data_IF_073782765466
#
_entry.id   IF_073782765466
#
_cell.length_a   1.000
_cell.length_b   1.000
_cell.length_c   1.000
_cell.angle_alpha   90.00
_cell.angle_beta   90.00
_cell.angle_gamma   90.00
#
_symmetry.space_group_name_H-M   'P 1'
#
loop_
_entity.id
_entity.type
_entity.pdbx_description
1 polymer ?
#
# COMPACT_ATOMS: atom_id res chain seq x y z
N UNK A 1 23.05 56.22 18.62
CA UNK A 1 23.65 55.26 18.68
C UNK A 1 23.24 53.61 18.73
N UNK A 2 23.09 52.97 17.49
CA UNK A 2 22.40 51.92 16.92
C UNK A 2 23.39 50.34 17.76
N UNK A 3 22.75 49.85 17.80
CA UNK A 3 23.64 48.51 18.01
C UNK A 3 23.78 47.32 16.49
N UNK A 4 24.52 47.34 16.57
CA UNK A 4 25.13 46.48 14.94
C UNK A 4 24.46 45.02 14.79
N UNK A 5 24.16 45.16 14.08
CA UNK A 5 23.47 43.72 12.85
C UNK A 5 24.61 42.90 12.60
N UNK A 6 24.66 41.52 13.80
CA UNK A 6 25.28 40.74 13.53
C UNK A 6 25.06 39.72 12.38
N UNK A 7 25.98 39.72 11.32
CA UNK A 7 26.05 38.50 10.46
C UNK A 7 26.18 37.33 10.66
N UNK A 8 24.72 36.42 10.40
CA UNK A 8 25.22 35.06 10.77
C UNK A 8 25.47 34.40 9.24
N UNK A 9 26.71 33.87 9.33
CA UNK A 9 27.12 33.83 8.04
C UNK A 9 26.35 32.11 7.45
N UNK A 10 26.22 32.14 6.37
CA UNK A 10 25.38 31.28 5.54
C UNK A 10 25.54 29.69 6.25
N UNK A 11 25.37 28.74 6.99
CA UNK A 11 25.39 27.40 7.35
C UNK A 11 25.63 26.57 5.92
N UNK A 12 26.40 26.01 5.39
CA UNK A 12 26.93 25.37 4.41
C UNK A 12 26.26 23.91 4.64
N UNK A 13 25.26 24.07 3.72
CA UNK A 13 24.07 22.89 3.18
C UNK A 13 25.49 21.53 3.35
N UNK A 14 25.05 20.75 4.24
CA UNK A 14 26.00 19.66 4.04
C UNK A 14 25.46 18.87 2.94
N UNK A 15 26.83 17.98 1.94
CA UNK A 15 25.92 17.31 0.82
C UNK A 15 25.03 16.07 0.91
N UNK A 16 23.79 16.28 -0.11
CA UNK A 16 23.17 15.82 -0.32
C UNK A 16 23.22 14.41 0.29
N UNK A 17 22.49 13.52 1.24
CA UNK A 17 23.48 12.22 1.13
C UNK A 17 21.59 11.70 -0.05
N UNK A 18 22.41 11.11 -1.13
CA UNK A 18 21.89 10.53 -2.06
C UNK A 18 20.99 9.74 -1.35
N UNK A 19 19.68 9.71 -0.42
CA UNK A 19 19.54 8.62 0.14
C UNK A 19 19.63 7.40 -0.72
N UNK A 20 19.86 6.34 -0.80
CA UNK A 20 19.59 4.79 -0.98
C UNK A 20 17.96 5.21 -0.65
N UNK A 21 17.18 5.14 -1.98
CA UNK A 21 15.58 4.79 -2.06
C UNK A 21 15.34 3.51 -1.38
N UNK A 22 14.88 3.16 -0.24
CA UNK A 22 14.23 2.33 0.39
C UNK A 22 13.56 1.41 -0.99
N UNK A 23 14.13 0.42 -1.50
CA UNK A 23 13.16 -0.58 -2.13
C UNK A 23 12.29 -0.82 -1.87
N UNK A 24 11.08 -0.81 -2.29
CA UNK A 24 10.00 -1.70 -1.74
C UNK A 24 9.68 -2.85 -1.39
N UNK A 25 9.13 -3.63 -0.29
CA UNK A 25 9.18 -4.43 0.71
C UNK A 25 8.75 -5.91 -0.50
N UNK A 26 7.68 -5.25 -1.58
CA UNK A 26 7.12 -6.71 -2.85
C UNK A 26 8.61 -6.74 -3.34
N UNK A 27 8.95 -5.45 -4.11
CA UNK A 27 11.03 -5.98 -5.26
C UNK A 27 11.71 -6.81 -4.31
N UNK A 28 11.65 -6.65 -3.18
CA UNK A 28 12.78 -7.41 -2.10
C UNK A 28 12.36 -8.58 -2.17
N UNK A 29 11.40 -8.70 -2.04
CA UNK A 29 11.11 -9.69 -1.29
C UNK A 29 10.86 -10.94 -2.83
N UNK A 30 10.36 -10.34 -4.06
CA UNK A 30 10.54 -11.10 -4.80
C UNK A 30 11.59 -11.52 -5.81
N UNK A 31 12.55 -10.56 -5.86
CA UNK A 31 13.98 -11.09 -5.77
C UNK A 31 14.80 -12.40 -5.20
N UNK A 32 14.20 -12.22 -3.60
CA UNK A 32 14.87 -13.06 -3.16
C UNK A 32 14.12 -14.22 -3.51
N UNK A 33 13.05 -14.14 -3.51
CA UNK A 33 12.57 -15.67 -4.53
C UNK A 33 12.67 -16.19 -5.59
N UNK A 34 13.17 -15.21 -6.27
CA UNK A 34 14.02 -15.95 -7.53
C UNK A 34 15.10 -16.40 -7.14
N UNK A 35 16.02 -15.67 -5.82
CA UNK A 35 17.15 -16.01 -5.61
C UNK A 35 17.71 -17.72 -4.97
N UNK A 36 16.30 -17.89 -4.00
CA UNK A 36 16.38 -18.83 -3.20
C UNK A 36 15.85 -20.09 -4.55
N UNK A 37 15.03 -19.78 -5.69
CA UNK A 37 14.94 -21.08 -6.02
C UNK A 37 15.96 -20.89 -7.34
N UNK A 38 16.75 -19.93 -7.56
CA UNK A 38 18.24 -20.26 -8.26
C UNK A 38 19.18 -21.21 -7.09
N UNK A 39 19.09 -21.12 -5.60
CA UNK A 39 19.83 -21.63 -4.98
C UNK A 39 19.41 -23.32 -5.19
N UNK A 40 18.23 -23.30 -4.94
CA UNK A 40 17.68 -24.79 -4.50
C UNK A 40 17.90 -25.38 -6.09
N UNK A 41 17.83 -24.87 -6.98
CA UNK A 41 17.80 -25.67 -8.97
C UNK A 41 19.14 -25.89 -8.66
N UNK A 42 20.13 -24.85 -8.02
CA UNK A 42 22.11 -25.71 -8.46
C UNK A 42 22.16 -26.65 -7.28
N UNK A 43 21.55 -26.61 -5.87
CA UNK A 43 21.64 -27.63 -5.18
C UNK A 43 21.01 -28.59 -6.04
N UNK A 44 19.92 -29.30 -6.29
CA UNK A 44 19.50 -30.32 -7.43
C UNK A 44 20.03 -30.57 -8.62
N UNK A 45 21.13 -29.43 -9.11
CA UNK A 45 21.87 -30.07 -10.52
C UNK A 45 22.56 -30.47 -9.67
N UNK A 46 23.44 -30.17 -8.83
CA UNK A 46 24.93 -30.12 -8.07
C UNK A 46 24.62 -32.07 -7.73
N UNK A 47 23.68 -32.16 -7.04
CA UNK A 47 22.85 -33.44 -6.53
C UNK A 47 22.20 -34.11 -6.69
N UNK A 48 22.07 -34.51 -7.66
CA UNK A 48 20.72 -34.70 -8.71
C UNK A 48 20.52 -36.07 -7.93
N UNK A 49 19.07 -35.89 -7.77
CA UNK A 49 18.20 -36.97 -7.02
C UNK A 49 18.01 -38.28 -7.49
N UNK A 50 18.43 -38.57 -8.94
CA UNK A 50 18.17 -39.66 -9.70
C UNK A 50 19.21 -39.32 -10.93
N UNK A 51 19.84 -40.52 -11.60
CA UNK A 51 20.68 -40.57 -12.95
C UNK A 51 19.86 -40.04 -14.29
N UNK A 52 18.46 -39.64 -14.01
CA UNK A 52 17.87 -38.97 -14.98
C UNK A 52 17.19 -37.44 -14.86
N UNK A 53 18.30 -37.21 -13.82
CA UNK A 53 17.79 -35.72 -13.81
C UNK A 53 17.58 -34.68 -14.86
N UNK A 54 16.78 -33.73 -15.35
CA UNK A 54 17.28 -33.03 -16.34
C UNK A 54 18.49 -31.52 -16.12
N UNK A 55 19.01 -31.96 -15.60
CA UNK A 55 20.25 -31.32 -15.39
C UNK A 55 20.31 -29.81 -16.27
N UNK A 56 20.32 -30.05 -17.64
CA UNK A 56 20.70 -28.73 -18.62
C UNK A 56 19.39 -28.22 -18.49
N UNK A 57 18.08 -28.45 -18.49
CA UNK A 57 16.99 -27.74 -17.94
C UNK A 57 17.11 -26.79 -16.49
N UNK A 58 17.74 -27.55 -15.15
CA UNK A 58 17.97 -27.38 -14.15
C UNK A 58 18.80 -25.75 -14.06
N UNK A 59 19.96 -25.62 -15.26
CA UNK A 59 21.05 -24.73 -15.09
C UNK A 59 20.35 -23.71 -16.44
N UNK A 60 19.73 -23.94 -17.22
CA UNK A 60 18.54 -23.09 -17.91
C UNK A 60 17.86 -22.17 -16.68
N UNK A 61 17.11 -22.80 -16.29
CA UNK A 61 16.19 -22.07 -14.70
C UNK A 61 16.78 -21.93 -14.04
N UNK A 62 18.02 -21.95 -13.49
CA UNK A 62 19.04 -20.90 -12.69
C UNK A 62 19.06 -19.90 -13.25
N UNK A 63 19.70 -19.75 -14.78
CA UNK A 63 20.05 -18.31 -15.20
C UNK A 63 18.42 -17.37 -16.06
N UNK A 64 17.16 -18.33 -15.81
CA UNK A 64 16.48 -17.59 -15.89
C UNK A 64 16.27 -16.78 -14.52
N UNK A 65 16.09 -17.73 -13.52
CA UNK A 65 15.96 -17.10 -12.07
C UNK A 65 16.55 -16.00 -11.31
N UNK A 66 18.06 -16.25 -11.90
CA UNK A 66 19.10 -14.94 -11.65
C UNK A 66 18.11 -13.61 -12.60
N UNK A 67 18.69 -14.03 -14.19
CA UNK A 67 18.06 -12.94 -15.01
C UNK A 67 16.80 -12.02 -14.53
N UNK A 68 15.76 -12.73 -13.69
CA UNK A 68 14.14 -12.31 -13.29
C UNK A 68 14.81 -11.70 -12.00
N UNK A 69 15.30 -11.94 -11.09
CA UNK A 69 16.05 -11.72 -9.52
C UNK A 69 16.56 -10.19 -10.03
N UNK A 70 17.57 -10.30 -11.57
CA UNK A 70 18.66 -8.92 -11.90
C UNK A 70 17.54 -7.57 -12.58
N UNK A 71 16.11 -8.04 -13.10
CA UNK A 71 15.54 -7.41 -13.74
C UNK A 71 14.93 -6.37 -12.84
N UNK A 72 13.87 -7.80 -11.91
CA UNK A 72 13.45 -6.84 -10.55
C UNK A 72 13.69 -5.92 -9.75
N UNK A 73 15.24 -6.42 -9.95
CA UNK A 73 16.25 -5.07 -8.78
C UNK A 73 16.74 -4.55 -9.34
N UNK A 74 16.52 -3.84 -10.79
CA UNK A 74 17.11 -3.01 -11.50
C UNK A 74 15.66 -2.12 -11.18
N UNK A 75 14.93 -2.56 -12.13
CA UNK A 75 13.43 -1.93 -12.54
C UNK A 75 11.69 -2.42 -11.39
N UNK A 76 12.16 -2.61 -10.99
CA UNK A 76 10.90 -3.30 -10.11
C UNK A 76 10.40 -2.28 -9.30
N UNK A 77 10.65 -1.38 -8.79
CA UNK A 77 10.40 0.08 -8.32
C UNK A 77 9.86 1.33 -9.13
N UNK A 78 10.01 0.45 -10.33
CA UNK A 78 9.65 1.58 -11.22
C UNK A 78 8.35 1.01 -12.04
N UNK A 79 7.97 -0.17 -11.54
CA UNK A 79 7.10 -1.06 -12.27
C UNK A 79 5.59 -1.19 -11.48
N UNK A 80 4.49 -1.09 -12.67
CA UNK A 80 3.24 -0.51 -11.86
C UNK A 80 2.85 -2.50 -11.27
N UNK A 81 2.30 -2.57 -10.39
CA UNK A 81 2.49 -3.73 -9.07
C UNK A 81 1.78 -4.91 -10.30
N UNK A 82 0.69 -4.57 -10.95
CA UNK A 82 0.53 -5.76 -11.63
C UNK A 82 1.70 -6.27 -12.25
N UNK A 83 2.75 -5.56 -12.67
CA UNK A 83 3.93 -6.29 -13.07
C UNK A 83 4.54 -7.42 -12.65
N UNK A 84 4.70 -7.12 -11.54
CA UNK A 84 5.49 -7.76 -10.18
C UNK A 84 4.37 -8.94 -10.27
N UNK A 85 2.67 -8.67 -9.98
CA UNK A 85 2.27 -10.09 -10.29
C UNK A 85 2.82 -11.08 -11.43
N UNK A 86 2.31 -9.92 -12.48
CA UNK A 86 2.73 -10.66 -13.61
C UNK A 86 3.86 -11.74 -13.53
N UNK A 87 5.34 -11.00 -12.95
CA UNK A 87 6.24 -11.74 -12.97
C UNK A 87 5.94 -13.49 -11.94
N UNK A 88 5.46 -13.25 -10.99
CA UNK A 88 4.61 -14.31 -9.95
C UNK A 88 4.54 -15.12 -11.20
N UNK A 89 3.64 -15.00 -12.27
CA UNK A 89 2.19 -15.70 -13.06
C UNK A 89 3.25 -16.63 -13.91
N UNK A 90 4.68 -15.50 -14.70
CA UNK A 90 5.97 -16.10 -15.13
C UNK A 90 6.14 -17.37 -14.48
N UNK A 91 6.62 -17.22 -12.99
CA UNK A 91 7.12 -18.16 -12.21
C UNK A 91 6.97 -19.35 -12.03
N UNK A 92 5.12 -19.29 -12.11
CA UNK A 92 4.22 -20.38 -11.93
C UNK A 92 4.78 -21.27 -13.54
N UNK A 93 4.47 -20.70 -14.48
CA UNK A 93 4.39 -21.39 -15.94
C UNK A 93 5.85 -22.13 -16.11
N UNK A 94 7.05 -21.31 -15.67
CA UNK A 94 8.54 -21.63 -15.51
C UNK A 94 8.50 -22.99 -14.74
N UNK A 95 7.81 -23.26 -13.68
CA UNK A 95 7.92 -24.11 -12.27
C UNK A 95 7.15 -25.12 -13.18
N UNK A 96 5.73 -25.17 -13.68
CA UNK A 96 5.33 -26.16 -14.35
C UNK A 96 5.97 -26.67 -15.23
N UNK A 97 6.93 -26.12 -16.17
CA UNK A 97 7.54 -26.83 -16.95
C UNK A 97 8.41 -27.61 -16.68
N UNK A 98 9.13 -27.43 -15.29
CA UNK A 98 10.40 -28.07 -14.78
C UNK A 98 9.00 -29.24 -14.12
N UNK A 99 7.89 -29.43 -13.25
CA UNK A 99 7.83 -30.66 -13.05
C UNK A 99 7.02 -31.16 -14.19
N UNK A 100 6.68 -30.49 -15.54
CA UNK A 100 6.72 -31.85 -16.85
C UNK A 100 7.78 -32.51 -17.37
N UNK A 101 8.56 -31.90 -16.97
CA UNK A 101 10.05 -32.61 -17.13
C UNK A 101 11.19 -33.37 -16.31
N UNK A 102 10.30 -33.89 -15.28
CA UNK A 102 10.46 -34.71 -14.10
C UNK A 102 9.98 -35.94 -14.29
N UNK A 103 11.50 -36.63 -14.41
CA UNK A 103 11.35 -38.40 -14.30
C UNK A 103 11.07 -39.34 -13.30
N UNK A 104 10.88 -38.75 -11.59
CA UNK A 104 10.13 -38.89 -10.54
C UNK A 104 9.28 -38.31 -9.88
N UNK A 105 8.75 -39.30 -9.01
CA UNK A 105 8.01 -38.56 -8.31
C UNK A 105 8.59 -37.84 -7.07
N UNK A 106 9.64 -38.25 -6.52
CA UNK A 106 10.38 -37.44 -6.08
C UNK A 106 11.09 -35.47 -6.34
N UNK A 107 11.25 -35.99 -8.01
CA UNK A 107 11.28 -34.79 -8.09
C UNK A 107 10.48 -33.90 -8.60
N UNK A 108 9.03 -34.53 -9.13
CA UNK A 108 7.80 -33.72 -9.18
C UNK A 108 7.17 -32.69 -8.01
N UNK A 109 7.70 -33.44 -6.51
CA UNK A 109 6.88 -33.23 -5.52
C UNK A 109 8.30 -32.08 -4.71
N UNK A 110 9.38 -32.43 -5.41
CA UNK A 110 10.17 -31.17 -5.16
C UNK A 110 9.96 -29.67 -5.84
N UNK A 111 9.61 -30.00 -6.78
CA UNK A 111 9.63 -28.89 -7.67
C UNK A 111 8.45 -28.08 -7.39
N UNK A 112 7.42 -29.08 -6.62
CA UNK A 112 6.24 -28.11 -5.83
C UNK A 112 5.97 -27.70 -4.99
N UNK A 113 7.43 -27.10 -3.98
CA UNK A 113 7.58 -26.51 -3.01
C UNK A 113 7.57 -25.18 -3.37
N UNK A 114 8.16 -25.47 -4.99
CA UNK A 114 7.75 -23.40 -5.08
C UNK A 114 6.71 -22.56 -5.34
N UNK A 115 5.84 -23.42 -5.63
CA UNK A 115 4.62 -23.10 -5.48
C UNK A 115 4.05 -22.62 -4.23
N UNK A 116 4.59 -23.27 -3.11
CA UNK A 116 3.85 -22.43 -1.72
C UNK A 116 4.63 -21.31 -1.34
N UNK A 117 6.30 -20.86 -1.84
CA UNK A 117 6.52 -19.63 -1.61
C UNK A 117 5.82 -18.50 -2.84
N UNK A 118 5.41 -19.01 -4.21
CA UNK A 118 5.22 -18.35 -4.96
C UNK A 118 3.41 -17.81 -4.46
N UNK A 119 2.85 -18.31 -3.20
CA UNK A 119 1.39 -18.75 -2.86
C UNK A 119 1.61 -17.58 -2.07
N UNK A 120 2.51 -17.85 -0.82
CA UNK A 120 3.18 -16.99 0.23
C UNK A 120 3.30 -15.40 -0.38
N UNK A 121 4.17 -15.64 -1.50
CA UNK A 121 4.38 -13.96 -1.39
C UNK A 121 3.31 -12.94 -2.04
N UNK A 122 2.39 -14.15 -2.99
CA UNK A 122 0.70 -13.27 -3.87
C UNK A 122 0.17 -13.10 -2.68
N UNK A 123 0.02 -13.74 -1.56
CA UNK A 123 -1.00 -13.78 -0.54
C UNK A 123 -0.50 -12.23 0.44
N UNK A 124 0.95 -12.58 1.13
CA UNK A 124 0.93 -11.03 1.39
C UNK A 124 1.02 -9.65 0.80
N UNK A 125 1.44 -9.65 -0.64
CA UNK A 125 1.65 -8.51 -1.09
C UNK A 125 0.20 -8.21 -1.87
N UNK A 126 -0.24 -9.62 -2.38
CA UNK A 126 -1.38 -9.00 -3.53
C UNK A 126 -2.81 -9.66 -2.88
N UNK A 127 -3.09 -9.69 -1.65
CA UNK A 127 -4.26 -10.63 -1.15
C UNK A 127 -5.47 -10.69 -1.72
N UNK A 128 -5.90 -9.77 -2.49
CA UNK A 128 -6.52 -9.45 -3.18
C UNK A 128 -6.77 -10.83 -4.48
N UNK A 129 -5.82 -11.09 -5.14
CA UNK A 129 -5.26 -12.10 -6.38
C UNK A 129 -4.93 -13.69 -5.60
N UNK A 130 -5.32 -13.21 -4.05
CA UNK A 130 -4.58 -15.00 -4.09
C UNK A 130 -5.46 -16.32 -4.04
N UNK A 131 -6.37 -15.83 -4.42
CA UNK A 131 -7.72 -17.15 -4.84
C UNK A 131 -7.26 -17.24 -6.02
N UNK A 132 -7.22 -16.52 -6.99
CA UNK A 132 -7.28 -16.35 -8.32
C UNK A 132 -5.40 -17.30 -8.82
N UNK A 133 -4.98 -16.89 -8.19
CA UNK A 133 -3.47 -17.31 -8.25
C UNK A 133 -3.24 -18.76 -7.37
N UNK A 134 -4.06 -18.84 -6.50
CA UNK A 134 -3.88 -20.33 -5.64
C UNK A 134 -4.46 -21.32 -7.21
N UNK A 135 -6.11 -21.35 -7.68
CA UNK A 135 -6.52 -21.92 -8.66
C UNK A 135 -5.14 -21.44 -10.14
N UNK A 136 -4.85 -20.66 -10.47
CA UNK A 136 -3.64 -20.97 -11.55
C UNK A 136 -1.96 -22.08 -10.98
N UNK A 137 -1.93 -21.80 -9.67
CA UNK A 137 -1.05 -22.99 -9.35
C UNK A 137 -1.37 -24.49 -9.30
N UNK A 138 -2.68 -24.41 -9.12
CA UNK A 138 -3.87 -26.12 -9.11
C UNK A 138 -3.66 -26.19 -10.76
N UNK A 139 -3.75 -25.90 -11.62
CA UNK A 139 -4.06 -26.13 -12.84
C UNK A 139 -2.60 -26.20 -13.57
N UNK A 140 -1.59 -25.52 -13.18
CA UNK A 140 -0.44 -25.41 -13.62
C UNK A 140 0.73 -26.48 -13.39
N UNK A 141 0.19 -26.93 -12.01
CA UNK A 141 1.30 -27.99 -11.60
C UNK A 141 0.33 -29.35 -11.97
N UNK A 142 -1.09 -29.17 -12.30
CA UNK A 142 -1.77 -30.51 -13.40
C UNK A 142 -1.33 -30.59 -13.78
N UNK A 143 -1.10 -29.60 -15.28
CA UNK A 143 -0.81 -29.26 -16.47
C UNK A 143 0.97 -30.29 -16.69
N UNK A 144 1.31 -29.86 -15.32
CA UNK A 144 2.80 -30.31 -15.62
C UNK A 144 2.85 -31.73 -15.03
N UNK A 145 2.31 -32.41 -14.19
CA UNK A 145 2.01 -33.62 -13.48
C UNK A 145 1.60 -34.10 -15.00
N UNK A 146 0.54 -34.30 -15.54
CA UNK A 146 -0.04 -34.55 -16.81
C UNK A 146 0.52 -34.95 -17.77
N UNK A 147 2.10 -33.73 -18.01
CA UNK A 147 3.05 -33.78 -19.35
C UNK A 147 3.76 -34.76 -18.72
N UNK A 148 4.52 -34.81 -17.50
CA UNK A 148 5.00 -36.21 -17.15
C UNK A 148 5.17 -37.48 -17.14
N UNK A 149 3.69 -37.49 -17.72
CA UNK A 149 3.46 -38.84 -17.61
C UNK A 149 3.60 -39.59 -16.36
N UNK A 150 3.73 -39.29 -15.02
CA UNK A 150 3.90 -39.90 -14.37
C UNK A 150 2.84 -40.51 -13.38
N UNK A 151 3.31 -41.72 -12.90
CA UNK A 151 2.05 -42.54 -12.30
C UNK A 151 1.32 -41.91 -10.87
N UNK A 152 0.08 -42.34 -10.76
CA UNK A 152 -0.55 -41.95 -9.28
C UNK A 152 -0.06 -40.75 -8.66
N UNK A 153 -0.56 -39.78 -9.19
CA UNK A 153 -0.10 -38.37 -8.93
C UNK A 153 -1.11 -36.89 -8.07
N UNK A 154 -2.40 -38.00 -9.07
CA UNK A 154 -3.61 -37.49 -8.05
C UNK A 154 -3.24 -36.87 -6.98
N UNK A 155 -2.67 -37.54 -6.08
CA UNK A 155 -3.14 -37.48 -4.36
C UNK A 155 -1.93 -36.28 -3.70
N UNK A 156 -0.27 -36.14 -4.93
CA UNK A 156 -0.07 -35.10 -4.80
C UNK A 156 -0.37 -33.54 -5.05
N UNK A 157 -1.41 -33.82 -6.53
CA UNK A 157 -1.64 -32.62 -7.08
C UNK A 157 -2.63 -31.60 -6.12
N UNK A 158 -3.72 -32.99 -5.80
CA UNK A 158 -4.59 -32.45 -4.50
C UNK A 158 -3.79 -31.72 -3.25
N UNK A 159 -2.74 -32.85 -2.74
CA UNK A 159 -2.43 -31.82 -1.01
C UNK A 159 -1.69 -30.83 -1.67
N UNK A 160 -1.19 -30.60 -2.58
CA UNK A 160 -0.65 -29.10 -2.48
C UNK A 160 -1.37 -28.01 -3.11
N UNK A 161 -2.31 -28.69 -4.16
CA UNK A 161 -3.24 -27.51 -4.46
C UNK A 161 -4.29 -26.89 -3.17
N UNK A 162 -4.57 -28.02 -2.53
CA UNK A 162 -5.35 -27.57 -1.09
C UNK A 162 -4.53 -27.35 -0.07
N UNK A 163 -3.18 -27.75 0.16
CA UNK A 163 -2.30 -26.87 0.75
C UNK A 163 -2.16 -25.41 0.35
N UNK A 164 -1.69 -24.98 -1.01
CA UNK A 164 -1.72 -23.63 -1.39
C UNK A 164 -2.88 -22.66 -1.42
N UNK A 165 -3.66 -23.47 -1.93
CA UNK A 165 -5.45 -22.70 -1.55
C UNK A 165 -5.81 -22.39 -0.11
N UNK A 166 -5.41 -23.13 1.10
CA UNK A 166 -5.70 -22.89 2.16
C UNK A 166 -4.69 -21.79 2.57
N UNK A 167 -3.53 -22.28 2.86
CA UNK A 167 -2.27 -21.09 2.90
C UNK A 167 -2.79 -19.66 2.11
N UNK A 168 -2.92 -19.51 0.91
CA UNK A 168 -3.56 -18.16 0.41
C UNK A 168 -4.57 -17.60 0.97
N UNK A 169 -5.47 -18.62 1.39
CA UNK A 169 -6.80 -17.70 1.73
C UNK A 169 -6.20 -17.60 3.13
N UNK A 170 -5.58 -17.89 3.99
CA UNK A 170 -5.34 -17.73 5.49
C UNK A 170 -4.77 -16.51 5.71
N UNK A 171 -3.55 -16.60 5.12
CA UNK A 171 -2.45 -15.71 4.90
C UNK A 171 -3.29 -13.99 4.19
N UNK A 172 -3.95 -14.34 3.44
CA UNK A 172 -4.81 -12.76 2.75
C UNK A 172 -5.63 -12.49 3.46
N UNK A 173 -6.34 -13.35 4.80
CA UNK A 173 -6.83 -12.60 5.64
C UNK A 173 -6.74 -11.93 6.26
N UNK A 174 -5.15 -12.29 7.21
CA UNK A 174 -4.33 -12.22 8.24
C UNK A 174 -3.42 -10.70 7.61
N UNK A 175 -2.94 -10.69 6.27
CA UNK A 175 -2.39 -9.92 6.02
C UNK A 175 -3.57 -8.55 5.82
N UNK A 176 -4.90 -8.83 5.26
CA UNK A 176 -5.97 -7.70 4.82
C UNK A 176 -6.06 -7.47 6.41
N UNK A 177 -6.51 -7.89 7.53
CA UNK A 177 -6.50 -7.69 9.24
C UNK A 177 -5.62 -7.06 9.99
N UNK A 178 -4.03 -7.10 9.49
CA UNK A 178 -3.01 -6.06 9.54
C UNK A 178 -3.06 -4.67 9.10
N UNK A 179 -3.07 -5.16 8.06
CA UNK A 179 -3.23 -3.64 7.14
C UNK A 179 -4.31 -3.28 7.53
N UNK A 180 -5.07 -3.49 7.78
CA UNK A 180 -6.30 -2.40 8.25
C UNK A 180 -6.07 -1.91 9.86
N UNK A 181 -5.45 -2.67 10.94
CA UNK A 181 -5.18 -2.15 12.03
C UNK A 181 -4.15 -1.20 11.75
N UNK A 182 -3.19 -1.03 10.74
CA UNK A 182 -2.40 -0.18 10.61
C UNK A 182 -2.82 1.04 9.49
N UNK A 183 -3.95 0.73 9.33
CA UNK A 183 -4.46 1.83 8.15
C UNK A 183 -5.05 2.89 9.13
N UNK A 184 -5.20 2.80 10.34
CA UNK A 184 -6.09 3.63 11.02
C UNK A 184 -5.01 4.60 12.06
N UNK A 185 -5.46 5.72 12.59
CA UNK A 185 -5.06 6.43 13.77
C UNK A 185 -6.32 6.11 15.25
N UNK A 186 -4.78 5.40 15.63
CA UNK A 186 -5.38 4.51 17.23
C UNK A 186 -6.00 5.26 18.14
N UNK A 187 -5.89 7.05 18.16
CA UNK A 187 -6.79 7.82 19.13
C UNK A 187 -7.98 7.52 18.62
N UNK A 188 -8.13 8.35 17.07
CA UNK A 188 -9.60 8.77 16.41
C UNK A 188 -10.75 7.65 15.66
N UNK A 189 -9.63 6.49 15.52
CA UNK A 189 -10.43 5.52 14.22
C UNK A 189 -10.65 6.41 13.00
N UNK A 190 -10.26 7.06 12.79
CA UNK A 190 -9.73 7.35 11.19
C UNK A 190 -8.97 6.69 10.67
N UNK A 191 -9.14 7.11 9.14
CA UNK A 191 -7.71 6.62 8.27
C UNK A 191 -6.41 7.51 9.21
N UNK A 192 -5.34 6.96 8.89
CA UNK A 192 -4.24 7.10 9.07
C UNK A 192 -3.20 7.88 8.09
N UNK A 193 -2.35 8.36 7.69
CA UNK A 193 -1.45 8.64 6.51
C UNK A 193 -1.08 7.71 5.91
N UNK A 194 -0.73 5.86 5.99
CA UNK A 194 -1.42 5.10 5.43
C UNK A 194 -2.45 4.19 4.65
N UNK A 195 -3.24 4.82 5.72
CA UNK A 195 -4.89 4.26 4.86
C UNK A 195 -4.72 5.91 4.36
N UNK A 196 -4.90 6.60 4.43
CA UNK A 196 -5.30 7.74 3.27
C UNK A 196 -4.87 7.56 2.32
N UNK A 197 -3.13 7.09 1.69
CA UNK A 197 -2.94 6.92 0.63
C UNK A 197 -3.51 5.78 0.10
N UNK A 198 -3.70 4.44 0.43
CA UNK A 198 -4.59 3.48 -0.30
C UNK A 198 -5.88 3.79 -0.81
N UNK A 199 -6.73 4.57 0.53
CA UNK A 199 -8.16 4.70 -0.13
C UNK A 199 -8.06 6.19 -1.36
N UNK A 200 -6.69 6.59 -1.32
CA UNK A 200 -6.86 7.82 -2.44
C UNK A 200 -6.72 7.43 -3.80
N UNK A 201 -5.70 6.45 -3.73
CA UNK A 201 -5.50 5.50 -5.02
C UNK A 201 -6.12 5.45 -5.90
N UNK A 202 -7.44 4.05 -5.11
CA UNK A 202 -8.58 3.94 -5.26
C UNK A 202 -9.32 4.76 -5.30
N UNK A 203 -9.54 5.81 -4.97
CA UNK A 203 -10.85 6.83 -5.09
C UNK A 203 -10.13 7.55 -6.47
N UNK A 204 -9.04 7.71 -6.54
CA UNK A 204 -8.72 8.71 -7.72
C UNK A 204 -8.71 7.76 -9.27
N UNK A 205 -8.20 5.80 -9.20
CA UNK A 205 -8.65 5.35 -10.35
C UNK A 205 -10.15 5.33 -10.76
N UNK A 206 -10.55 5.06 -9.08
CA UNK A 206 -12.58 5.71 -9.85
C UNK A 206 -12.87 6.10 -10.34
N UNK A 207 -12.40 7.52 -9.97
CA UNK A 207 -12.99 8.94 -10.46
C UNK A 207 -12.11 9.12 -11.99
N UNK A 208 -11.09 8.71 -12.35
CA UNK A 208 -10.52 8.71 -13.53
C UNK A 208 -11.01 7.87 -14.37
N UNK A 209 -11.70 6.68 -14.67
CA UNK A 209 -12.34 5.59 -14.78
C UNK A 209 -14.21 6.24 -15.59
N UNK A 210 -14.50 7.09 -14.81
CA UNK A 210 -15.99 7.39 -14.58
C UNK A 210 -15.87 8.84 -14.92
N UNK A 211 -15.05 9.63 -15.20
CA UNK A 211 -14.90 11.00 -15.63
C UNK A 211 -15.48 11.55 -14.52
N UNK A 212 -15.60 11.57 -13.25
CA UNK A 212 -16.46 12.15 -12.21
C UNK A 212 -15.69 13.17 -11.58
N UNK A 213 -16.26 13.88 -10.35
CA UNK A 213 -15.60 15.16 -9.92
C UNK A 213 -14.96 14.54 -8.58
N UNK A 214 -13.77 14.71 -7.90
CA UNK A 214 -13.44 14.47 -6.91
C UNK A 214 -12.64 15.89 -6.14
N UNK A 215 -13.03 15.66 -4.96
CA UNK A 215 -13.01 16.89 -3.96
C UNK A 215 -11.64 16.70 -2.88
N UNK A 216 -11.12 17.40 -2.49
CA UNK A 216 -9.82 16.91 -1.35
C UNK A 216 -10.24 18.14 -0.42
N UNK A 217 -9.97 18.21 0.67
CA UNK A 217 -10.38 18.84 1.65
C UNK A 217 -8.69 18.90 2.84
N UNK A 218 -8.53 19.89 3.42
CA UNK A 218 -6.78 19.57 4.11
C UNK A 218 -8.26 20.64 5.44
N UNK A 219 -8.02 19.69 6.78
CA UNK A 219 -8.57 20.50 7.60
C UNK A 219 -7.45 20.24 8.93
N UNK A 220 -7.90 21.58 9.52
CA UNK A 220 -6.75 21.69 10.91
C UNK A 220 -7.70 22.20 11.88
N UNK A 221 -7.36 21.58 13.27
CA UNK A 221 -8.57 21.98 14.21
C UNK A 221 -7.79 23.02 15.16
N UNK A 222 -8.41 24.20 14.99
CA UNK A 222 -7.91 25.75 15.73
C UNK A 222 -8.11 25.28 17.23
N UNK A 223 -6.93 25.92 17.97
CA UNK A 223 -6.58 25.88 19.39
C UNK A 223 -6.94 24.48 20.40
N UNK A 224 -6.11 23.35 19.66
CA UNK A 224 -5.81 22.06 20.19
C UNK A 224 -4.67 22.77 21.20
N UNK A 225 -3.70 22.88 20.46
CA UNK A 225 -2.67 23.56 21.90
C UNK A 225 -3.56 24.00 22.75
N UNK A 226 -3.87 24.93 23.31
CA UNK A 226 -4.70 25.51 24.00
C UNK A 226 -5.47 24.94 25.08
N UNK A 227 -6.44 23.77 24.47
CA UNK A 227 -6.98 22.93 25.46
C UNK A 227 -6.49 22.11 25.69
N UNK A 228 -5.02 21.27 25.50
CA UNK A 228 -4.40 20.78 26.09
C UNK A 228 -3.26 21.18 27.15
N UNK A 229 -3.44 22.68 27.26
CA UNK A 229 -2.59 23.87 27.64
C UNK A 229 -3.05 24.00 29.02
N UNK A 230 -4.05 24.04 28.64
CA UNK A 230 -5.52 24.70 29.77
C UNK A 230 -6.05 23.02 30.57
N UNK A 231 -6.21 22.06 30.03
CA UNK A 231 -6.85 20.99 30.87
C UNK A 231 -6.51 19.79 30.81
N UNK A 232 -5.04 19.50 29.88
CA UNK A 232 -4.26 18.39 29.59
C UNK A 232 -4.20 17.69 28.51
N UNK A 233 -3.46 17.06 28.10
CA UNK A 233 -4.05 15.87 26.91
C UNK A 233 -4.63 15.29 26.58
N UNK A 234 -5.47 14.30 27.75
CA UNK A 234 -6.46 13.80 27.83
C UNK A 234 -7.76 14.59 27.25
N UNK A 235 -7.92 15.97 27.61
CA UNK A 235 -8.97 17.05 27.15
C UNK A 235 -8.98 16.87 25.64
N UNK A 236 -7.36 17.25 24.94
CA UNK A 236 -7.41 17.47 23.50
C UNK A 236 -7.66 16.06 23.08
N UNK A 237 -6.93 14.85 23.36
CA UNK A 237 -7.38 13.73 23.05
C UNK A 237 -8.98 13.43 22.86
N UNK A 238 -9.58 13.44 23.79
CA UNK A 238 -11.00 13.67 23.90
C UNK A 238 -11.49 14.39 22.54
N UNK A 239 -11.23 15.71 22.75
CA UNK A 239 -11.87 16.86 21.67
C UNK A 239 -11.57 16.08 20.12
N UNK A 240 -10.28 15.52 19.80
CA UNK A 240 -10.10 14.78 18.58
C UNK A 240 -11.06 13.32 18.14
N UNK A 241 -11.32 12.22 19.59
CA UNK A 241 -11.71 11.96 18.89
C UNK A 241 -13.64 11.66 18.89
N UNK A 242 -13.99 13.38 19.75
CA UNK A 242 -15.05 13.31 19.49
C UNK A 242 -15.52 14.08 18.02
N UNK A 243 -14.98 14.69 18.14
CA UNK A 243 -14.68 15.21 16.33
C UNK A 243 -14.52 14.22 15.50
N UNK A 244 -13.93 13.30 15.31
CA UNK A 244 -13.51 12.34 14.41
C UNK A 244 -14.70 11.64 14.40
N UNK A 245 -15.35 11.24 15.38
CA UNK A 245 -16.48 10.34 15.32
C UNK A 245 -17.87 10.99 15.14
N UNK A 246 -18.17 12.14 15.27
CA UNK A 246 -19.19 13.03 14.40
C UNK A 246 -18.93 12.97 13.04
N UNK A 247 -17.87 13.63 12.66
CA UNK A 247 -17.47 13.63 11.02
C UNK A 247 -17.92 12.53 10.64
N UNK A 248 -16.91 11.44 10.96
CA UNK A 248 -17.76 10.18 10.60
C UNK A 248 -18.90 9.79 10.04
N UNK A 249 -19.79 9.79 11.42
CA UNK A 249 -21.56 9.78 11.45
C UNK A 249 -22.00 10.93 10.43
N UNK A 250 -21.31 12.04 9.99
CA UNK A 250 -22.42 12.78 9.60
C UNK A 250 -21.54 12.43 7.70
N UNK A 251 -20.41 12.04 7.58
CA UNK A 251 -19.85 11.58 6.03
C UNK A 251 -20.37 10.61 5.53
N UNK A 252 -20.62 10.66 4.12
CA UNK A 252 -21.08 9.01 3.19
C UNK A 252 -20.45 8.14 3.20
N UNK A 253 -20.70 6.56 2.73
CA UNK A 253 -19.89 5.51 2.88
C UNK A 253 -18.32 5.31 2.12
N UNK A 254 -18.42 6.64 1.17
CA UNK A 254 -17.31 6.89 0.44
C UNK A 254 -16.88 7.88 0.57
N UNK A 255 -17.25 8.68 1.17
CA UNK A 255 -15.77 9.87 2.04
C UNK A 255 -15.24 9.35 2.77
N UNK A 256 -13.65 9.86 2.64
CA UNK A 256 -12.76 9.25 3.17
C UNK A 256 -12.06 10.28 4.18
N UNK A 257 -12.26 10.08 5.86
CA UNK A 257 -11.73 10.64 6.48
C UNK A 257 -10.48 9.86 6.96
N UNK A 258 -9.13 11.27 7.22
CA UNK A 258 -8.18 10.22 7.67
C UNK A 258 -7.37 11.54 8.31
N UNK A 259 -6.63 11.21 9.74
CA UNK A 259 -6.24 12.02 10.26
C UNK A 259 -4.39 11.98 10.25
N UNK A 260 -3.98 12.88 9.56
CA UNK A 260 -2.58 12.83 9.22
C UNK A 260 -1.48 13.38 9.90
N UNK A 261 -1.86 14.66 11.21
CA UNK A 261 -0.67 14.84 12.33
C UNK A 261 -1.86 14.83 13.59
N UNK A 262 -1.18 15.61 14.63
CA UNK A 262 -1.88 15.79 15.68
C UNK A 262 -3.10 16.26 15.37
N UNK A 263 -3.21 17.52 15.00
CA UNK A 263 -4.59 18.52 14.67
C UNK A 263 -4.99 18.38 12.93
N UNK A 264 -4.39 17.71 12.37
CA UNK A 264 -4.53 17.96 10.42
C UNK A 264 -5.21 16.60 10.02
N UNK A 265 -6.47 16.85 9.85
CA UNK A 265 -7.23 15.92 8.78
C UNK A 265 -7.43 16.47 7.21
N UNK A 266 -7.88 14.93 6.85
CA UNK A 266 -7.38 15.06 5.42
C UNK A 266 -9.04 14.46 4.94
N UNK A 267 -9.98 14.87 4.25
CA UNK A 267 -11.23 14.55 3.82
C UNK A 267 -11.00 13.95 2.28
N UNK A 268 -11.55 13.01 1.85
CA UNK A 268 -11.89 12.68 0.37
C UNK A 268 -13.20 12.49 -0.14
N UNK A 269 -13.80 13.54 -1.13
CA UNK A 269 -14.70 13.00 -1.20
C UNK A 269 -15.31 12.51 -2.96
N UNK A 270 -15.79 11.56 -3.11
CA UNK A 270 -15.66 10.64 -4.78
C UNK A 270 -16.67 11.73 -4.71
N UNK A 271 -17.27 12.05 -6.20
CA UNK A 271 -17.83 12.42 -6.79
C UNK A 271 -18.70 13.63 -6.38
N UNK A 272 -17.77 14.10 -6.13
CA UNK A 272 -18.17 15.69 -5.33
C UNK A 272 -17.58 17.26 -6.24
N UNK A 273 -17.70 17.75 -6.70
CA UNK A 273 -17.55 19.51 -7.02
C UNK A 273 -17.08 20.21 -6.36
N UNK A 274 -16.43 20.93 -6.05
CA UNK A 274 -16.17 22.16 -5.66
C UNK A 274 -16.60 22.49 -4.30
N UNK A 275 -17.09 23.09 -5.13
CA UNK A 275 -18.97 23.69 -4.41
C UNK A 275 -19.74 23.29 -3.63
N UNK A 276 -20.07 21.47 -4.09
CA UNK A 276 -20.97 20.42 -3.10
C UNK A 276 -19.58 20.17 -1.77
N UNK A 277 -18.21 20.68 -2.35
CA UNK A 277 -17.34 20.26 -1.17
C UNK A 277 -17.73 20.64 -0.03
N UNK A 278 -17.86 22.57 0.02
CA UNK A 278 -17.98 23.52 0.94
C UNK A 278 -19.45 23.17 1.58
N UNK A 279 -20.50 22.61 1.06
CA UNK A 279 -21.79 21.99 1.51
C UNK A 279 -21.00 20.94 2.52
N UNK A 280 -20.47 20.10 2.28
CA UNK A 280 -20.01 19.11 3.13
C UNK A 280 -19.20 19.09 4.38
N UNK A 281 -18.46 20.60 4.07
CA UNK A 281 -17.84 20.89 5.33
C UNK A 281 -18.56 21.79 6.23
N UNK A 282 -20.01 22.75 5.29
CA UNK A 282 -20.21 23.38 6.32
C UNK A 282 -21.28 21.88 7.28
N UNK A 283 -22.08 20.89 6.76
CA UNK A 283 -22.28 19.78 7.50
C UNK A 283 -21.74 19.11 9.12
N UNK A 284 -20.09 19.13 8.79
CA UNK A 284 -19.29 19.01 9.67
C UNK A 284 -19.33 20.18 10.21
N UNK A 285 -19.36 21.21 10.06
CA UNK A 285 -19.50 22.55 11.12
C UNK A 285 -20.20 21.98 12.04
N UNK A 286 -21.70 21.81 11.58
CA UNK A 286 -22.44 21.29 12.61
C UNK A 286 -22.75 20.38 13.31
N UNK A 287 -21.98 19.43 12.71
CA UNK A 287 -21.96 18.26 13.36
C UNK A 287 -20.84 17.98 15.11
N UNK A 288 -20.32 18.95 14.61
CA UNK A 288 -19.59 19.40 16.22
C UNK A 288 -18.75 20.63 15.88
N UNK A 289 -18.82 20.93 17.24
CA UNK A 289 -18.70 22.48 17.56
C UNK A 289 -17.70 23.04 17.98
N UNK A 290 -16.34 22.08 17.55
CA UNK A 290 -14.96 22.48 17.41
C UNK A 290 -14.53 23.39 16.91
N UNK A 291 -13.76 24.40 16.76
CA UNK A 291 -13.49 25.17 15.60
C UNK A 291 -12.39 24.52 15.10
N UNK A 292 -12.19 25.06 13.81
CA UNK A 292 -11.75 24.02 12.61
C UNK A 292 -11.56 25.21 11.39
N UNK A 293 -10.40 24.98 10.81
CA UNK A 293 -10.11 25.68 9.38
C UNK A 293 -9.70 24.83 8.15
N UNK A 294 -10.23 25.34 7.14
CA UNK A 294 -10.14 23.96 5.88
C UNK A 294 -9.97 24.69 4.25
N UNK A 295 -8.98 24.16 3.82
CA UNK A 295 -8.60 24.53 2.39
C UNK A 295 -9.38 23.50 1.29
N UNK A 296 -10.25 23.61 0.47
CA UNK A 296 -10.73 22.36 -0.43
C UNK A 296 -9.75 22.69 -2.01
N UNK A 297 -9.47 21.58 -2.63
CA UNK A 297 -8.61 21.11 -3.42
C UNK A 297 -9.80 20.42 -4.45
N UNK A 298 -10.24 20.87 -5.54
CA UNK A 298 -10.88 19.88 -7.21
C UNK A 298 -9.34 19.16 -7.33
N UNK A 299 -9.70 17.35 -7.03
CA UNK A 299 -8.24 16.62 -8.17
C UNK A 299 -8.49 16.74 -9.45
N UNK A 300 -7.60 16.88 -9.93
CA UNK A 300 -7.36 16.86 -11.61
C UNK A 300 -6.75 15.50 -12.18
N UNK A 301 -7.25 15.00 -13.47
CA UNK A 301 -6.77 13.64 -13.94
C UNK A 301 -5.15 13.36 -14.00
N UNK A 302 -4.65 12.39 -13.42
CA UNK A 302 -3.34 12.48 -13.60
C UNK A 302 -2.16 13.17 -12.22
N UNK A 303 -3.18 13.61 -11.51
CA UNK A 303 -2.82 14.81 -9.96
C UNK A 303 -2.15 13.67 -9.29
N UNK A 304 -1.00 13.82 -8.50
CA UNK A 304 -0.76 12.80 -7.36
C UNK A 304 -1.77 13.21 -6.33
N UNK A 305 -1.79 12.56 -5.31
CA UNK A 305 -2.31 13.47 -3.59
C UNK A 305 -1.55 14.32 -2.97
N UNK A 306 -0.36 13.63 -2.99
CA UNK A 306 0.45 15.07 -2.73
C UNK A 306 0.30 16.34 -3.60
N UNK A 307 0.35 16.55 -4.85
CA UNK A 307 -0.29 17.47 -5.36
C UNK A 307 -1.30 18.13 -5.23
N UNK A 308 -2.36 17.21 -4.89
CA UNK A 308 -3.80 17.84 -4.57
C UNK A 308 -4.30 18.50 -3.44
N UNK A 309 -3.05 17.28 -2.11
CA UNK A 309 -3.23 18.41 -0.92
C UNK A 309 -2.43 19.53 -1.01
N UNK A 310 -1.48 19.46 -1.62
CA UNK A 310 -0.44 21.13 -1.46
C UNK A 310 -1.01 22.64 -2.26
N UNK A 311 -2.49 22.41 -3.06
CA UNK A 311 -3.24 22.99 -3.51
C UNK A 311 -4.12 23.28 -2.13
N UNK A 312 -5.04 21.89 -1.63
CA UNK A 312 -5.33 22.13 -0.73
C UNK A 312 -5.41 23.29 0.80
N UNK A 313 -3.83 22.43 1.11
CA UNK A 313 -2.61 23.00 2.29
C UNK A 313 -2.93 25.08 1.81
N UNK A 314 -2.47 25.47 0.53
CA UNK A 314 -2.32 26.59 0.13
C UNK A 314 -3.36 27.37 0.31
N UNK A 315 -4.86 27.02 0.60
CA UNK A 315 -6.19 27.55 0.41
C UNK A 315 -6.41 27.54 2.11
N UNK A 316 -5.83 26.30 3.02
CA UNK A 316 -6.18 26.20 4.44
C UNK A 316 -5.48 27.31 4.88
N UNK A 317 -4.30 28.00 5.00
CA UNK A 317 -3.25 28.84 5.37
C UNK A 317 -3.61 30.04 4.97
N UNK A 318 -4.96 30.16 3.92
CA UNK A 318 -5.31 31.40 3.24
C UNK A 318 -6.33 31.60 4.69
N UNK A 319 -7.97 30.80 4.73
CA UNK A 319 -8.41 30.60 5.43
C UNK A 319 -7.84 30.69 7.34
N UNK A 320 -6.73 30.21 7.16
CA UNK A 320 -6.69 30.31 8.69
C UNK A 320 -6.06 31.89 8.75
N UNK A 321 -5.48 32.65 8.16
CA UNK A 321 -5.25 33.71 8.45
C UNK A 321 -6.61 34.76 8.49
N UNK A 322 -7.25 34.94 7.81
CA UNK A 322 -8.71 35.72 7.41
C UNK A 322 -9.44 35.17 8.75
N UNK A 323 -9.24 33.88 9.50
CA UNK A 323 -9.67 33.80 10.86
C UNK A 323 -9.31 34.59 11.49
N UNK A 324 -7.87 34.43 12.38
CA UNK A 324 -6.76 35.02 12.79
C UNK A 324 -7.55 36.55 13.04
N UNK A 325 -7.17 37.28 11.43
CA UNK A 325 -8.05 38.79 11.41
C UNK A 325 -8.97 39.23 11.89
N UNK A 326 -10.15 38.10 11.71
CA UNK A 326 -11.36 38.42 12.20
C UNK A 326 -11.26 38.48 13.50
N UNK A 327 -11.18 37.44 13.90
CA UNK A 327 -11.24 37.69 15.18
C UNK A 327 -10.10 38.34 16.21
N UNK A 328 -8.99 39.10 15.58
CA UNK A 328 -8.39 40.41 16.16
C UNK A 328 -8.96 41.75 16.01
N UNK A 329 -10.24 41.88 15.02
CA UNK A 329 -11.07 42.78 14.59
C UNK A 329 -11.98 42.83 15.20
N UNK A 330 -12.69 41.85 16.22
CA UNK A 330 -13.73 41.79 17.04
C UNK A 330 -13.33 42.51 18.11
N UNK A 331 -14.64 43.80 18.43
CA UNK A 331 -14.11 44.09 19.67
C UNK A 331 -14.51 43.43 20.73
N UNK A 332 -12.99 43.62 22.16
CA UNK A 332 -13.58 43.28 22.80
C UNK A 332 -14.10 43.35 23.53
N UNK A 333 -15.44 43.03 24.06
CA UNK A 333 -16.73 43.34 24.90
C UNK A 333 -16.24 43.69 26.31
N UNK A 334 -15.88 44.62 26.89
CA UNK A 334 -15.88 44.98 28.23
C UNK A 334 -16.81 44.30 28.82
#
# INVERSE_FOLDING_TARGET
MAPARADIPPTLAGPARAGLRRRSAEVVALVALFLGAAAILAVAVLFPMSDGAPVRLGMVMIGVSVAMAGATLVWGDRWPRGALLGEAVVAVVLNSLLVAYAHTTAGAMGDAVAYVWLMLYVAIFFPSAATAFAGLIAAGYGAGLLASGLPRMVAAWAIISVSTWMAGLVLSRVSRAVRRHVATDALTGALNRAGLRAAADRAFLRTHRRAEDLAVAAIDLDGLKQVNDAHGHAAGDRLLTETAEAWSSALRSDDVLARTGGDEFVLIMPRTSRDEAAAVLERLRRAHPAAWSAGIARWRPGESLEACLERADKRLYVAKAERRDAATRAPQAV
#
